data_IF_149281255517
#
_entry.id   IF_149281255517
#
_cell.length_a   1.000
_cell.length_b   1.000
_cell.length_c   1.000
_cell.angle_alpha   90.00
_cell.angle_beta   90.00
_cell.angle_gamma   90.00
#
_symmetry.space_group_name_H-M   'P 1'
#
loop_
_entity.id
_entity.type
_entity.pdbx_description
1 polymer ?
#
# COMPACT_ATOMS: atom_id res chain seq x y z
N UNK A 1 -2.00 11.78 -13.84
CA UNK A 1 -1.01 11.05 -14.17
C UNK A 1 -1.49 10.20 -15.27
N UNK A 2 -1.16 10.02 -16.63
CA UNK A 2 -0.91 9.69 -18.03
C UNK A 2 -0.91 8.00 -17.46
N UNK A 3 -1.32 7.31 -17.99
CA UNK A 3 -1.67 5.78 -17.85
C UNK A 3 -0.53 5.04 -18.75
N UNK A 4 -0.04 5.72 -20.00
CA UNK A 4 1.07 5.17 -20.63
C UNK A 4 2.03 5.96 -20.09
N UNK A 5 2.16 6.85 -19.63
CA UNK A 5 3.83 6.94 -18.66
C UNK A 5 4.00 6.23 -17.41
N UNK A 6 2.75 6.50 -16.65
CA UNK A 6 2.88 5.24 -15.59
C UNK A 6 3.50 3.69 -15.63
N UNK A 7 3.06 3.49 -17.07
CA UNK A 7 3.48 1.74 -17.06
C UNK A 7 4.52 1.76 -18.07
N UNK A 8 5.25 2.79 -18.26
CA UNK A 8 6.60 2.73 -18.87
C UNK A 8 7.71 2.71 -17.91
N UNK A 9 7.54 3.20 -16.28
CA UNK A 9 7.78 3.85 -15.06
C UNK A 9 7.55 2.25 -14.22
N UNK A 10 6.65 1.10 -14.61
CA UNK A 10 6.54 0.06 -14.11
C UNK A 10 6.98 -1.43 -14.67
N UNK A 11 7.31 -1.01 -16.38
CA UNK A 11 7.62 -2.19 -16.80
C UNK A 11 8.98 -1.55 -17.63
N UNK A 12 9.95 -2.76 -17.61
CA UNK A 12 10.91 -2.51 -18.07
C UNK A 12 10.61 -3.42 -19.62
N UNK A 13 11.27 -2.68 -20.51
CA UNK A 13 11.36 -3.18 -22.36
C UNK A 13 12.81 -3.78 -22.43
N UNK A 14 12.69 -4.75 -22.75
CA UNK A 14 13.97 -5.51 -23.25
C UNK A 14 14.50 -5.29 -24.87
N UNK A 15 15.89 -6.02 -25.17
CA UNK A 15 16.26 -5.17 -26.05
C UNK A 15 15.48 -5.92 -27.26
N UNK A 16 15.03 -7.43 -27.09
CA UNK A 16 13.91 -7.67 -28.05
C UNK A 16 12.45 -7.24 -28.14
N UNK A 17 12.18 -6.33 -27.31
CA UNK A 17 11.08 -5.54 -27.23
C UNK A 17 10.30 -6.04 -26.64
N UNK A 18 10.34 -7.12 -25.02
CA UNK A 18 9.49 -7.58 -24.49
C UNK A 18 9.44 -6.76 -23.01
N UNK A 19 7.91 -6.74 -22.86
CA UNK A 19 7.97 -6.59 -21.25
C UNK A 19 8.53 -7.01 -20.52
N UNK A 20 9.00 -6.47 -19.77
CA UNK A 20 9.89 -7.53 -18.10
C UNK A 20 9.18 -6.85 -17.01
N UNK A 21 8.57 -7.42 -15.76
CA UNK A 21 7.54 -6.52 -15.21
C UNK A 21 8.82 -6.24 -13.96
N UNK A 22 9.30 -5.07 -13.65
CA UNK A 22 10.08 -5.03 -12.63
C UNK A 22 9.47 -5.44 -11.28
N UNK A 23 11.01 -5.37 -10.25
CA UNK A 23 10.75 -6.26 -8.43
C UNK A 23 10.22 -4.72 -8.02
N UNK A 24 10.22 -3.70 -8.29
CA UNK A 24 9.41 -2.36 -7.40
C UNK A 24 8.83 -1.63 -8.79
N UNK A 25 7.89 -0.83 -7.64
CA UNK A 25 6.51 -0.19 -7.89
C UNK A 25 7.44 0.98 -8.06
N UNK A 26 7.36 1.85 -8.69
CA UNK A 26 7.60 3.65 -8.40
C UNK A 26 6.94 3.81 -8.63
N UNK A 27 5.76 4.85 -7.88
CA UNK A 27 5.27 5.60 -8.49
C UNK A 27 5.34 7.09 -8.37
N UNK A 28 5.13 7.84 -9.63
CA UNK A 28 5.84 8.67 -10.41
C UNK A 28 5.97 9.98 -9.07
N UNK A 29 7.36 10.54 -9.48
CA UNK A 29 7.43 11.48 -8.59
C UNK A 29 6.77 12.81 -9.05
N UNK A 30 6.42 13.67 -8.06
CA UNK A 30 4.76 15.03 -7.80
C UNK A 30 3.74 14.47 -8.20
N UNK A 31 3.47 13.20 -7.87
CA UNK A 31 1.82 12.39 -7.49
C UNK A 31 1.73 13.15 -6.42
N UNK A 32 0.48 13.47 -6.21
CA UNK A 32 -0.07 13.78 -4.74
C UNK A 32 -1.13 12.79 -4.11
N UNK A 33 -1.51 12.33 -4.91
CA UNK A 33 -3.09 11.76 -4.83
C UNK A 33 -2.71 10.57 -5.73
N UNK A 34 -2.98 9.39 -5.16
CA UNK A 34 -2.81 7.89 -5.82
C UNK A 34 -4.08 7.60 -5.64
N UNK A 35 -5.26 7.71 -6.84
CA UNK A 35 -6.17 7.94 -7.29
C UNK A 35 -6.79 6.62 -6.40
N UNK A 36 -8.38 6.28 -6.59
CA UNK A 36 -9.37 5.33 -6.12
C UNK A 36 -9.28 3.94 -7.29
N UNK A 37 -8.74 3.09 -6.68
CA UNK A 37 -8.52 1.80 -7.38
C UNK A 37 -7.31 2.05 -8.33
N UNK A 38 -6.75 2.83 -9.13
CA UNK A 38 -6.10 3.07 -9.69
C UNK A 38 -4.88 1.88 -9.84
N UNK A 39 -4.14 1.39 -8.96
CA UNK A 39 -3.03 0.74 -9.32
C UNK A 39 -3.49 -0.79 -8.92
N UNK A 40 -4.43 -0.92 -8.23
CA UNK A 40 -5.14 -2.14 -8.22
C UNK A 40 -6.05 -2.74 -9.56
N UNK A 41 -6.83 -1.81 -10.39
CA UNK A 41 -7.15 -1.74 -11.55
C UNK A 41 -5.99 -1.96 -12.75
N UNK A 42 -4.28 -1.65 -12.79
CA UNK A 42 -3.75 -1.70 -13.70
C UNK A 42 -3.15 -2.82 -13.75
N UNK A 43 -3.40 -3.68 -12.21
CA UNK A 43 -2.54 -5.28 -11.95
C UNK A 43 -3.48 -6.46 -11.84
N UNK A 44 -5.05 -5.47 -11.95
CA UNK A 44 -6.24 -6.74 -11.12
C UNK A 44 -5.70 -8.15 -11.56
N UNK A 45 -5.52 -8.28 -12.90
CA UNK A 45 -5.78 -9.92 -13.97
C UNK A 45 -4.45 -10.28 -14.04
N UNK A 46 -3.18 -9.83 -13.84
CA UNK A 46 -1.94 -10.43 -14.82
C UNK A 46 -0.99 -10.89 -13.38
N UNK A 47 -1.85 -10.86 -11.68
CA UNK A 47 -0.96 -11.66 -11.00
C UNK A 47 0.42 -10.81 -10.63
N UNK A 48 0.85 -9.64 -10.86
CA UNK A 48 1.53 -8.83 -10.70
C UNK A 48 2.36 -8.85 -9.24
N UNK A 49 3.24 -9.19 -8.97
CA UNK A 49 4.08 -9.36 -7.53
C UNK A 49 5.12 -8.43 -7.38
N UNK A 50 5.29 -7.64 -6.75
CA UNK A 50 6.48 -6.60 -6.24
C UNK A 50 7.17 -6.89 -5.26
N UNK A 51 8.32 -6.73 -4.93
CA UNK A 51 9.51 -6.42 -3.75
C UNK A 51 8.87 -5.36 -2.68
N UNK A 52 9.17 -4.08 -3.38
CA UNK A 52 8.57 -3.15 -2.72
C UNK A 52 7.86 -2.10 -3.89
N UNK A 53 7.09 -1.48 -2.96
CA UNK A 53 6.42 -0.37 -3.94
C UNK A 53 6.77 0.81 -3.07
N UNK A 54 7.31 1.86 -4.15
CA UNK A 54 8.30 3.06 -2.99
C UNK A 54 7.58 4.01 -3.41
N UNK A 55 6.72 5.03 -2.37
CA UNK A 55 6.14 6.24 -2.63
C UNK A 55 6.55 7.51 -2.94
N UNK A 56 7.20 8.32 -3.70
CA UNK A 56 7.40 9.42 -3.63
C UNK A 56 6.84 10.46 -2.24
N UNK A 57 7.78 11.30 -2.14
CA UNK A 57 7.67 12.39 -0.76
C UNK A 57 6.12 13.37 -1.07
N UNK A 58 5.67 13.45 -2.31
CA UNK A 58 4.88 14.23 -2.78
C UNK A 58 3.34 13.71 -2.60
N UNK A 59 3.34 12.30 -2.28
CA UNK A 59 1.97 11.58 -1.81
C UNK A 59 1.55 11.94 -0.67
N UNK A 60 -0.05 12.63 -0.59
CA UNK A 60 -0.13 13.40 0.31
C UNK A 60 -1.88 12.51 0.97
N UNK A 61 -1.79 11.18 -0.15
CA UNK A 61 -3.02 10.69 -0.15
C UNK A 61 -3.35 9.53 -0.90
N UNK A 62 -3.43 8.48 -0.47
CA UNK A 62 -3.97 7.16 -0.83
C UNK A 62 -5.33 6.80 -0.74
N UNK A 63 -6.31 7.09 -2.12
CA UNK A 63 -7.55 7.03 -1.97
C UNK A 63 -8.12 5.37 -2.02
N UNK A 64 -9.33 5.35 -1.94
CA UNK A 64 -10.06 4.00 -1.73
C UNK A 64 -9.36 3.12 -2.45
N UNK A 65 -9.32 1.50 -2.25
CA UNK A 65 -8.88 0.64 -2.48
C UNK A 65 -8.06 0.90 -3.66
N UNK A 66 -7.07 2.04 -3.85
CA UNK A 66 -6.08 2.30 -4.62
C UNK A 66 -5.41 1.45 -4.65
N UNK A 67 -3.95 0.49 -4.20
CA UNK A 67 -3.46 -0.50 -3.81
C UNK A 67 -3.71 -1.54 -3.62
N UNK A 68 -5.73 -2.32 -3.87
CA UNK A 68 -5.89 -3.53 -2.85
C UNK A 68 -5.92 -4.69 -4.27
N UNK A 69 -5.33 -6.00 -3.15
CA UNK A 69 -5.22 -6.98 -3.96
C UNK A 69 -3.92 -7.47 -5.35
N UNK A 70 -3.53 -5.99 -4.82
CA UNK A 70 -2.21 -6.12 -5.67
C UNK A 70 -0.88 -7.17 -4.68
N UNK A 71 0.41 -7.68 -5.12
CA UNK A 71 0.73 -8.10 -4.44
C UNK A 71 2.31 -7.34 -3.83
N UNK A 72 2.70 -7.01 -2.83
CA UNK A 72 4.09 -6.28 -2.30
C UNK A 72 4.59 -6.75 -1.06
N UNK A 73 5.62 -6.95 -0.92
CA UNK A 73 5.90 -7.64 0.40
C UNK A 73 6.50 -6.61 1.10
N UNK A 74 7.07 -5.46 0.65
CA UNK A 74 6.95 -3.94 1.44
C UNK A 74 6.76 -3.02 0.27
N UNK A 75 6.18 -1.94 1.55
CA UNK A 75 6.08 -0.47 0.82
C UNK A 75 6.38 0.44 1.56
N UNK A 76 7.08 1.43 0.90
CA UNK A 76 7.89 2.63 1.78
C UNK A 76 6.82 4.06 1.69
N UNK A 77 6.37 3.82 2.87
CA UNK A 77 6.05 5.28 3.15
C UNK A 77 6.55 6.50 3.55
N UNK A 78 6.58 7.51 3.05
CA UNK A 78 7.40 8.67 3.21
C UNK A 78 6.80 9.91 3.61
N UNK A 79 7.65 10.72 4.10
CA UNK A 79 7.21 11.48 5.45
C UNK A 79 6.52 13.03 4.46
N UNK A 80 5.16 13.15 4.63
CA UNK A 80 3.69 13.87 3.59
C UNK A 80 2.69 12.73 3.63
N UNK A 81 2.94 11.68 3.52
CA UNK A 81 1.68 11.16 3.70
C UNK A 81 0.99 11.21 4.83
N UNK A 82 -0.72 12.09 4.63
CA UNK A 82 -1.32 12.55 5.56
C UNK A 82 -2.47 11.32 5.80
N UNK A 83 -3.16 10.75 4.46
CA UNK A 83 -4.21 10.13 4.58
C UNK A 83 -4.37 8.24 3.81
N UNK A 84 -4.65 7.50 4.60
CA UNK A 84 -4.83 5.86 3.85
C UNK A 84 -5.89 6.36 3.96
N UNK A 85 -7.03 5.78 2.89
CA UNK A 85 -8.44 5.67 3.07
C UNK A 85 -8.48 4.32 2.82
N UNK A 86 -10.10 3.58 2.88
CA UNK A 86 -10.34 2.31 3.48
C UNK A 86 -10.05 1.87 2.18
N UNK A 87 -9.65 0.45 2.82
CA UNK A 87 -9.63 -0.89 1.76
C UNK A 87 -8.12 -0.70 0.83
N UNK A 88 -7.22 0.76 0.85
CA UNK A 88 -5.97 1.11 0.44
C UNK A 88 -5.30 -0.18 0.18
N UNK A 89 -4.80 -0.90 1.26
CA UNK A 89 -3.77 -1.90 0.91
C UNK A 89 -4.74 -3.29 0.99
N UNK A 90 -5.68 -3.43 1.03
CA UNK A 90 -6.70 -4.79 1.51
C UNK A 90 -6.03 -5.90 0.65
N UNK A 91 -5.48 -6.85 1.07
CA UNK A 91 -4.90 -8.53 0.36
C UNK A 91 -3.54 -7.79 -0.02
N UNK A 92 -2.98 -7.30 0.32
CA UNK A 92 -1.51 -6.91 0.05
C UNK A 92 -0.32 -7.76 -0.10
N UNK A 93 -0.58 -8.45 1.45
CA UNK A 93 0.29 -9.05 1.96
C UNK A 93 1.81 -8.61 1.97
N UNK A 94 1.88 -7.33 2.73
CA UNK A 94 3.21 -6.49 3.56
C UNK A 94 3.59 -7.42 4.45
N UNK A 95 4.92 -7.46 4.26
CA UNK A 95 5.68 -8.99 5.47
C UNK A 95 6.51 -7.20 6.28
N UNK A 96 6.33 -7.21 7.28
CA UNK A 96 7.24 -6.42 8.81
C UNK A 96 7.04 -7.21 10.46
N UNK A 97 8.06 -7.27 10.78
CA UNK A 97 7.69 -7.30 12.43
C UNK A 97 7.70 -6.01 12.79
N UNK A 98 7.51 -4.69 12.79
CA UNK A 98 7.49 -3.53 12.85
C UNK A 98 7.22 -2.36 11.57
N UNK A 99 6.01 -2.29 10.90
CA UNK A 99 5.79 -0.89 10.00
C UNK A 99 5.82 0.02 11.23
N UNK A 100 6.45 1.06 10.76
CA UNK A 100 6.31 2.50 11.11
C UNK A 100 5.60 3.10 10.24
N UNK A 101 4.41 4.23 10.72
CA UNK A 101 4.32 4.96 9.33
C UNK A 101 4.70 6.36 10.09
N UNK A 102 5.01 7.31 8.67
CA UNK A 102 5.52 8.28 8.71
C UNK A 102 4.70 9.30 9.76
N UNK A 103 5.59 10.59 10.64
CA UNK A 103 4.80 11.09 11.68
C UNK A 103 3.59 12.28 11.38
N UNK A 104 3.74 12.12 9.70
CA UNK A 104 2.54 13.25 8.84
C UNK A 104 1.28 12.55 8.85
N UNK A 105 1.45 11.27 8.87
CA UNK A 105 0.60 10.15 8.83
C UNK A 105 -0.91 10.86 10.03
N UNK A 106 -2.32 11.14 9.47
CA UNK A 106 -3.76 11.23 10.50
C UNK A 106 -4.17 10.65 10.42
N UNK A 107 -4.45 9.59 9.53
CA UNK A 107 -5.64 8.62 9.17
C UNK A 107 -5.54 7.55 8.74
N UNK A 108 -6.06 6.16 8.74
CA UNK A 108 -6.29 5.08 8.65
C UNK A 108 -7.51 4.62 8.00
N UNK A 109 -8.32 4.08 6.84
CA UNK A 109 -9.42 4.10 7.11
C UNK A 109 -10.08 2.40 7.32
N UNK A 110 -11.35 2.41 7.09
CA UNK A 110 -11.62 0.67 7.07
C UNK A 110 -11.20 -0.45 6.37
N UNK A 111 -10.72 -1.43 6.78
CA UNK A 111 -9.85 -2.31 6.16
C UNK A 111 -9.13 -2.19 5.28
N UNK A 112 -8.03 -0.61 5.43
CA UNK A 112 -6.94 -0.65 4.52
C UNK A 112 -5.85 -1.63 4.92
N UNK A 113 -5.53 -2.02 5.80
CA UNK A 113 -4.22 -3.10 5.86
C UNK A 113 -4.93 -4.67 5.83
N UNK A 114 -6.39 -4.82 6.15
CA UNK A 114 -6.96 -6.41 6.34
C UNK A 114 -6.66 -7.22 5.40
N UNK A 115 -7.03 -8.36 5.65
CA UNK A 115 -6.73 -9.35 4.50
C UNK A 115 -5.04 -9.63 3.88
N UNK A 116 -3.95 -9.44 5.16
CA UNK A 116 -2.68 -9.22 4.73
C UNK A 116 -2.21 -10.60 4.45
N UNK A 117 -2.24 -11.16 3.44
CA UNK A 117 -1.84 -12.76 3.71
C UNK A 117 -1.13 -13.31 2.28
N UNK A 118 0.07 -13.62 2.52
CA UNK A 118 0.33 -14.26 1.29
C UNK A 118 0.81 -15.70 1.90
N UNK A 119 0.60 -16.93 0.84
CA UNK A 119 -0.21 -16.56 -0.38
C UNK A 119 -1.80 -16.61 0.49
N UNK A 120 -2.67 -16.12 -0.98
CA UNK A 120 -3.96 -15.24 -0.68
C UNK A 120 -5.06 -16.85 0.43
N UNK A 121 -4.64 -17.70 0.43
CA UNK A 121 -5.30 -18.71 1.29
C UNK A 121 -4.65 -18.97 3.05
N UNK A 122 -3.23 -18.42 3.28
CA UNK A 122 -2.74 -18.65 4.16
C UNK A 122 -3.22 -18.23 5.35
N UNK A 123 -3.15 -18.73 6.36
CA UNK A 123 -3.85 -18.20 7.61
C UNK A 123 -2.89 -17.17 8.32
N UNK A 124 -1.75 -17.03 8.08
CA UNK A 124 -0.61 -16.62 8.40
C UNK A 124 -0.44 -15.07 7.75
N UNK A 125 -0.77 -14.28 8.83
CA UNK A 125 -0.73 -12.38 8.47
C UNK A 125 1.04 -12.12 8.67
N UNK A 126 1.64 -11.87 7.58
CA UNK A 126 3.06 -11.36 7.51
C UNK A 126 2.61 -9.97 8.57
N UNK A 127 2.41 -9.53 8.39
CA UNK A 127 1.88 -7.80 9.20
C UNK A 127 1.76 -7.93 10.54
N UNK A 128 2.95 -8.03 11.57
CA UNK A 128 2.95 -8.70 12.86
C UNK A 128 2.67 -7.32 13.44
N UNK A 129 3.33 -6.35 13.17
CA UNK A 129 3.11 -4.63 14.50
C UNK A 129 3.16 -3.56 13.13
N UNK A 130 2.12 -2.39 13.57
CA UNK A 130 2.53 -1.36 12.96
C UNK A 130 2.99 -0.32 14.15
N UNK A 131 3.64 1.14 13.98
CA UNK A 131 3.67 2.18 14.85
C UNK A 131 3.05 3.27 14.48
N UNK A 132 2.01 3.59 14.60
CA UNK A 132 1.10 5.05 13.88
C UNK A 132 1.67 6.07 15.08
N UNK A 133 1.39 7.12 14.55
CA UNK A 133 1.59 8.46 15.30
C UNK A 133 1.14 8.73 16.32
N UNK A 134 0.93 9.35 17.17
CA UNK A 134 0.15 9.20 18.52
C UNK A 134 -1.34 9.32 17.80
N UNK A 135 -1.38 10.48 17.23
CA UNK A 135 -2.43 11.43 16.97
C UNK A 135 -3.56 10.61 15.77
N UNK A 136 -2.78 9.84 14.97
CA UNK A 136 -3.35 9.20 14.09
C UNK A 136 -4.69 8.29 14.08
N UNK A 137 -5.41 8.41 13.70
CA UNK A 137 -7.32 7.82 13.44
C UNK A 137 -6.68 6.32 12.79
N UNK A 138 -7.45 5.47 13.64
CA UNK A 138 -7.43 4.46 12.84
C UNK A 138 -8.96 3.74 13.38
N UNK A 139 -9.34 2.98 12.76
CA UNK A 139 -10.52 1.91 13.08
C UNK A 139 -10.10 0.26 13.57
N UNK A 140 -10.62 0.07 14.36
CA UNK A 140 -10.39 -1.30 14.74
C UNK A 140 -10.48 -2.52 13.64
N UNK A 141 -11.00 -2.21 12.21
CA UNK A 141 -10.91 -3.33 11.26
C UNK A 141 -9.70 -2.86 10.35
N UNK A 142 -8.84 -1.82 10.38
CA UNK A 142 -8.03 -1.37 9.85
C UNK A 142 -7.09 -2.19 9.31
N UNK A 143 -6.49 -2.84 10.57
CA UNK A 143 -5.69 -4.34 10.62
C UNK A 143 -6.55 -5.61 10.72
N UNK A 144 -5.36 -6.40 9.96
CA UNK A 144 -6.14 -8.03 10.84
C UNK A 144 -6.11 -7.93 12.31
N UNK A 145 -7.12 -8.83 12.95
CA UNK A 145 -7.07 -9.07 14.64
C UNK A 145 -5.47 -9.56 14.74
N UNK A 146 -4.52 -10.15 14.27
CA UNK A 146 -3.57 -10.89 14.65
C UNK A 146 -2.38 -9.62 14.45
N UNK A 147 -2.53 -8.53 13.96
CA UNK A 147 -1.45 -7.38 14.02
C UNK A 147 -1.48 -6.45 15.30
N UNK A 148 -0.35 -6.00 16.33
CA UNK A 148 -0.09 -5.49 17.07
C UNK A 148 -0.35 -3.96 16.63
N UNK A 149 -1.10 -2.71 17.38
CA UNK A 149 -1.20 -2.26 17.10
C UNK A 149 -0.47 -0.90 17.77
N UNK A 150 0.61 -0.48 17.43
CA UNK A 150 1.30 0.73 18.51
C UNK A 150 0.95 2.16 18.53
N UNK A 151 0.55 2.88 18.96
CA UNK A 151 0.30 4.25 19.03
C UNK A 151 -1.27 4.48 18.20
N UNK A 152 -1.09 5.84 17.74
CA UNK A 152 -2.53 5.82 17.32
C UNK A 152 -3.80 6.06 18.44
N UNK A 153 -4.34 6.71 17.75
CA UNK A 153 -6.13 6.98 18.45
C UNK A 153 -7.34 6.01 17.89
N UNK A 154 -7.33 5.05 18.43
CA UNK A 154 -8.54 4.20 18.47
C UNK A 154 -9.86 4.77 18.09
N UNK A 155 -10.63 4.51 16.72
CA UNK A 155 -12.21 5.25 16.57
C UNK A 155 -12.99 4.56 17.02
N UNK A 156 -14.09 4.29 17.93
CA UNK A 156 -15.02 3.80 17.90
C UNK A 156 -16.45 4.55 16.95
N UNK A 157 -17.06 3.17 16.30
CA UNK A 157 -18.55 4.10 15.58
C UNK A 157 -19.53 2.92 15.75
#
# INVERSE_FOLDING_TARGET
>A
MKRKGFIKQIFGVTADGRVEQLSELHIPAGTRVVQSFLISTLFEDNGASFKKVILPNSVKEIEHAAFANIRAEQVLFKNGLEKIDGYAFRGVGIRSENLVFPKTLKSIGHYAFAENRIPKFSQDNSLKKVTLPQNCEYYKDSFDPTTEVVGGKLIEE
#
